data_IF_187874595157
#
_entry.id   IF_187874595157
#
_cell.length_a   1.000
_cell.length_b   1.000
_cell.length_c   1.000
_cell.angle_alpha   90.00
_cell.angle_beta   90.00
_cell.angle_gamma   90.00
#
_symmetry.space_group_name_H-M   'P 1'
#
loop_
_entity.id
_entity.type
_entity.pdbx_description
1 polymer ?
#
# COMPACT_ATOMS: atom_id res chain seq x y z
N UNK A 1 7.39 3.33 22.80
CA UNK A 1 7.14 2.48 21.96
C UNK A 1 6.90 3.58 20.88
N UNK A 2 7.06 3.63 19.77
CA UNK A 2 6.86 4.42 18.46
C UNK A 2 5.64 4.71 18.24
N UNK A 3 5.44 5.56 17.82
CA UNK A 3 3.51 6.18 17.11
C UNK A 3 4.14 5.96 15.56
N UNK A 4 3.55 5.20 14.75
CA UNK A 4 3.38 5.31 13.56
C UNK A 4 2.75 6.01 12.70
N UNK A 5 3.40 6.69 11.47
CA UNK A 5 2.63 7.97 10.77
C UNK A 5 3.25 7.96 10.08
N UNK A 6 2.50 8.42 8.26
CA UNK A 6 2.48 8.38 7.28
C UNK A 6 2.73 9.41 6.49
N UNK A 7 4.09 9.48 5.94
CA UNK A 7 4.28 10.82 4.83
C UNK A 7 3.27 10.95 3.91
N UNK A 8 3.41 12.43 3.88
CA UNK A 8 1.92 12.92 2.95
C UNK A 8 2.74 12.36 1.10
N UNK A 9 4.34 11.71 1.13
CA UNK A 9 4.53 10.93 0.20
C UNK A 9 3.65 9.16 -0.10
N UNK A 10 3.88 8.87 1.04
CA UNK A 10 3.53 7.46 1.34
C UNK A 10 1.60 7.56 1.42
N UNK A 11 0.92 8.70 1.71
CA UNK A 11 -0.31 8.83 1.45
C UNK A 11 -0.83 8.83 0.56
N UNK A 12 -0.11 9.48 -0.53
CA UNK A 12 -0.34 9.84 -1.63
C UNK A 12 0.14 8.40 -2.68
N UNK A 13 1.32 7.64 -2.65
CA UNK A 13 1.56 6.63 -3.15
C UNK A 13 0.35 5.44 -3.12
N UNK A 14 -0.49 5.35 -1.86
CA UNK A 14 -1.69 4.44 -1.54
C UNK A 14 -2.81 5.08 -2.70
N UNK A 15 -2.93 6.06 -2.28
CA UNK A 15 -4.06 7.01 -3.37
C UNK A 15 -3.53 6.45 -4.77
N UNK A 16 -2.73 6.59 -5.42
CA UNK A 16 -2.45 6.67 -6.57
C UNK A 16 -2.67 5.10 -6.78
N UNK A 17 -2.30 4.48 -6.08
CA UNK A 17 -2.36 2.43 -6.15
C UNK A 17 -3.92 2.29 -6.00
N UNK A 18 -4.84 2.67 -5.39
CA UNK A 18 -6.37 3.02 -5.48
C UNK A 18 -7.24 3.17 -6.89
N UNK A 19 -6.30 4.68 -7.23
CA UNK A 19 -6.98 5.25 -8.67
C UNK A 19 -6.20 4.11 -9.94
N UNK A 20 -4.94 3.85 -9.81
CA UNK A 20 -4.53 3.25 -10.72
C UNK A 20 -5.42 1.26 -10.63
N UNK A 21 -5.75 0.82 -9.76
CA UNK A 21 -6.53 0.02 -9.49
C UNK A 21 -7.82 -0.02 -10.19
N UNK A 22 -8.97 0.94 -9.81
CA UNK A 22 -9.90 1.55 -10.56
C UNK A 22 -9.53 1.51 -11.92
N UNK A 23 -8.92 2.48 -12.42
CA UNK A 23 -8.56 2.52 -13.52
C UNK A 23 -8.44 1.58 -14.42
N UNK A 24 -7.44 0.76 -14.31
CA UNK A 24 -6.94 -0.64 -15.12
C UNK A 24 -8.70 -1.56 -15.08
N UNK A 25 -9.19 -1.41 -14.24
CA UNK A 25 -10.67 -2.36 -14.12
C UNK A 25 -11.67 -1.86 -14.93
N UNK A 26 -11.60 -0.25 -14.88
CA UNK A 26 -12.85 -0.20 -16.06
C UNK A 26 -12.36 0.08 -17.41
N UNK A 27 -11.19 0.34 -18.05
CA UNK A 27 -10.42 -0.25 -19.18
C UNK A 27 -10.39 -1.77 -19.35
N UNK A 28 -10.53 -2.62 -18.79
CA UNK A 28 -11.07 -3.72 -18.89
C UNK A 28 -12.34 -4.28 -19.23
N UNK A 29 -13.31 -3.60 -18.88
CA UNK A 29 -14.81 -3.74 -18.31
C UNK A 29 -15.77 -3.13 -18.86
N UNK A 30 -14.68 -1.85 -19.75
CA UNK A 30 -15.88 -0.80 -20.60
C UNK A 30 -16.32 -1.46 -22.17
N UNK A 31 -15.89 -1.77 -22.73
CA UNK A 31 -16.41 -2.82 -23.77
C UNK A 31 -16.81 -3.76 -24.42
N UNK A 32 -16.80 -4.24 -23.09
CA UNK A 32 -16.99 -5.82 -22.70
C UNK A 32 -18.55 -6.30 -23.01
N UNK A 33 -19.37 -5.05 -23.05
CA UNK A 33 -20.67 -5.05 -23.29
C UNK A 33 -21.81 -6.16 -22.06
N UNK A 34 -20.67 -5.49 -20.99
CA UNK A 34 -21.50 -5.99 -19.53
C UNK A 34 -22.15 -4.85 -19.70
N UNK A 35 -23.80 -4.74 -19.02
CA UNK A 35 -24.30 -4.16 -18.83
C UNK A 35 -24.60 -3.30 -17.59
N UNK A 36 -23.81 -4.10 -16.38
CA UNK A 36 -23.69 -3.71 -15.08
C UNK A 36 -22.33 -2.79 -14.51
N UNK A 37 -22.29 -1.89 -15.33
CA UNK A 37 -20.49 -1.94 -15.40
C UNK A 37 -20.30 -0.94 -13.63
N UNK A 38 -21.73 -0.10 -13.77
CA UNK A 38 -21.46 0.73 -11.95
C UNK A 38 -21.02 -0.36 -10.94
N UNK A 39 -22.09 -1.36 -10.89
CA UNK A 39 -22.03 -2.50 -9.91
C UNK A 39 -20.65 -3.52 -9.65
N UNK A 40 -20.12 -3.55 -11.07
CA UNK A 40 -19.00 -3.77 -11.25
C UNK A 40 -17.47 -2.80 -10.26
N UNK A 41 -17.64 -1.70 -10.85
CA UNK A 41 -17.09 -0.71 -10.76
C UNK A 41 -16.68 -0.25 -9.43
N UNK A 42 -18.16 -0.23 -8.36
CA UNK A 42 -18.42 -0.18 -7.26
C UNK A 42 -17.83 -1.56 -6.30
N UNK A 43 -17.62 -2.62 -7.07
CA UNK A 43 -17.02 -4.02 -6.49
C UNK A 43 -15.57 -3.74 -6.29
N UNK A 44 -15.29 -3.09 -7.09
CA UNK A 44 -13.27 -2.77 -7.47
C UNK A 44 -13.24 -1.75 -6.09
N UNK A 45 -13.77 -0.93 -6.23
CA UNK A 45 -13.54 0.42 -5.24
C UNK A 45 -13.71 -0.26 -4.01
N UNK A 46 -14.53 -1.79 -3.30
CA UNK A 46 -14.80 -1.83 -2.33
C UNK A 46 -13.19 -2.86 -2.03
N UNK A 47 -13.06 -3.75 -3.10
CA UNK A 47 -11.61 -4.78 -3.63
C UNK A 47 -10.14 -3.51 -2.90
N UNK A 48 -9.88 -2.47 -3.65
CA UNK A 48 -9.08 -1.57 -3.68
C UNK A 48 -9.19 -1.15 -2.10
N UNK A 49 -10.59 -0.60 -1.53
CA UNK A 49 -10.31 0.25 -0.21
C UNK A 49 -9.99 -1.09 0.47
N UNK A 50 -10.10 -2.30 0.53
CA UNK A 50 -9.69 -3.65 1.61
C UNK A 50 -8.40 -3.88 1.48
N UNK A 51 -8.07 -3.92 0.38
CA UNK A 51 -6.40 -4.43 -0.23
C UNK A 51 -5.61 -3.07 0.81
N UNK A 52 -6.02 -1.99 0.40
CA UNK A 52 -5.29 -0.72 0.90
C UNK A 52 -5.61 -0.75 2.83
N UNK A 53 -6.67 -1.24 3.07
CA UNK A 53 -6.97 -1.18 4.80
C UNK A 53 -6.06 -1.94 5.18
N UNK A 54 -5.68 -3.40 3.99
CA UNK A 54 -4.87 -4.36 4.68
C UNK A 54 -3.81 -3.98 4.83
N UNK A 55 -2.74 -3.21 3.94
CA UNK A 55 -1.72 -3.01 3.94
C UNK A 55 -1.16 -1.83 4.61
N UNK A 56 -2.14 -1.20 5.39
CA UNK A 56 -1.95 -0.27 6.55
C UNK A 56 -1.80 -1.24 7.53
N UNK A 57 -2.81 -1.80 7.92
CA UNK A 57 -2.73 -2.97 9.11
C UNK A 57 -2.15 -3.40 9.21
N UNK A 58 -1.01 -4.61 7.91
CA UNK A 58 -0.25 -5.23 8.03
C UNK A 58 1.45 -4.53 8.36
N UNK A 59 0.98 -3.00 7.54
CA UNK A 59 2.48 -2.29 8.33
C UNK A 59 2.15 -1.94 9.81
N UNK A 60 1.56 -1.78 10.41
CA UNK A 60 0.99 -1.47 12.09
C UNK A 60 1.46 -2.58 12.59
N UNK A 61 1.00 -3.52 11.94
CA UNK A 61 1.00 -4.74 13.04
C UNK A 61 2.98 -4.85 12.96
N UNK A 62 3.71 -5.09 11.96
CA UNK A 62 5.13 -5.51 11.78
C UNK A 62 5.59 -4.33 12.52
N UNK A 63 5.65 -2.71 11.75
CA UNK A 63 6.24 -1.68 12.91
C UNK A 63 5.98 -1.29 13.76
N UNK A 64 4.91 -1.98 13.96
CA UNK A 64 4.52 -1.32 16.05
C UNK A 64 5.36 -2.08 17.03
N UNK A 65 6.57 -3.19 16.43
CA UNK A 65 7.62 -3.28 17.39
C UNK A 65 9.06 -2.52 16.97
N UNK A 66 9.40 -1.64 17.81
CA UNK A 66 10.55 -0.57 17.58
C UNK A 66 11.66 -1.22 16.94
N UNK A 67 12.01 -2.59 17.92
CA UNK A 67 12.73 -3.37 17.41
C UNK A 67 13.27 -4.26 16.24
N UNK A 68 11.95 -3.97 15.40
CA UNK A 68 12.01 -4.20 13.78
C UNK A 68 12.39 -3.51 13.10
N UNK A 69 13.97 -3.51 12.63
CA UNK A 69 14.44 -2.00 11.85
C UNK A 69 14.74 -2.38 9.77
N UNK A 70 14.19 -3.50 9.84
CA UNK A 70 14.24 -4.11 8.60
C UNK A 70 15.66 -4.03 7.71
N UNK A 71 15.57 -4.12 6.46
CA UNK A 71 17.17 -4.17 5.76
C UNK A 71 17.11 -2.65 5.62
N UNK A 72 18.29 -2.07 5.94
CA UNK A 72 19.02 -0.21 5.56
C UNK A 72 19.16 -0.30 4.42
N UNK A 73 18.67 0.27 3.76
CA UNK A 73 18.83 0.38 2.22
C UNK A 73 20.07 1.99 1.99
N UNK A 74 19.79 2.98 2.88
CA UNK A 74 20.83 3.90 2.86
C UNK A 74 20.97 4.59 4.34
N UNK A 75 21.55 5.88 4.51
CA UNK A 75 21.60 5.91 6.25
C UNK A 75 20.57 6.43 6.53
N UNK A 76 19.25 6.81 6.09
CA UNK A 76 17.93 7.83 6.63
C UNK A 76 16.88 6.75 6.41
N UNK A 77 16.74 5.78 5.69
CA UNK A 77 15.45 5.32 5.50
C UNK A 77 16.06 3.45 5.67
N UNK A 78 15.05 2.47 6.39
CA UNK A 78 14.70 1.48 6.79
C UNK A 78 13.99 0.86 5.64
N UNK A 79 14.45 -0.64 4.88
CA UNK A 79 13.45 -1.16 4.22
C UNK A 79 12.23 -2.38 4.83
N UNK A 80 11.54 -2.51 4.55
CA UNK A 80 10.83 -3.58 5.17
C UNK A 80 9.49 -4.00 4.21
N UNK A 81 9.68 -5.40 3.38
CA UNK A 81 8.70 -5.95 2.57
C UNK A 81 8.41 -7.40 2.95
N UNK A 82 7.09 -7.29 2.39
CA UNK A 82 6.02 -8.20 2.88
C UNK A 82 5.01 -8.23 1.30
N UNK A 83 4.28 -10.05 1.82
CA UNK A 83 3.41 -9.77 0.50
C UNK A 83 2.35 -9.73 0.85
N UNK A 84 0.92 -8.75 0.69
CA UNK A 84 -0.34 -8.33 0.72
C UNK A 84 -1.30 -9.15 -0.41
N UNK A 85 -1.83 -9.63 -0.18
CA UNK A 85 -3.13 -10.35 -1.76
C UNK A 85 -2.33 -10.66 -2.76
N UNK A 86 -1.23 -11.26 -2.71
CA UNK A 86 -0.01 -11.95 -3.42
C UNK A 86 0.62 -10.76 -4.36
N UNK A 87 0.82 -9.45 -3.74
CA UNK A 87 1.52 -8.12 -4.02
C UNK A 87 2.64 -8.24 -3.33
N UNK A 88 3.55 -8.16 -3.36
CA UNK A 88 4.74 -7.41 -3.30
C UNK A 88 4.47 -6.10 -2.68
N UNK A 89 4.63 -5.60 -0.99
CA UNK A 89 4.25 -4.41 -0.38
C UNK A 89 6.17 -4.10 -0.15
N UNK A 90 6.53 -2.69 -0.38
CA UNK A 90 7.93 -2.49 -0.29
C UNK A 90 7.82 -1.51 0.69
N UNK A 91 7.77 -1.06 2.07
CA UNK A 91 8.24 0.45 2.78
C UNK A 91 9.22 0.59 3.46
N UNK A 92 9.50 2.08 3.04
CA UNK A 92 10.87 3.03 3.25
C UNK A 92 10.20 3.51 4.72
N UNK A 93 11.13 3.42 5.49
CA UNK A 93 10.41 3.82 7.25
C UNK A 93 12.05 4.65 7.92
N UNK A 94 11.74 5.49 8.54
CA UNK A 94 12.31 5.91 9.30
C UNK A 94 11.81 6.29 10.63
N UNK A 95 12.75 6.27 11.81
CA UNK A 95 12.88 6.66 13.29
C UNK A 95 13.15 7.71 13.78
N UNK A 96 12.42 8.46 14.11
CA UNK A 96 12.45 9.79 14.76
C UNK A 96 11.99 9.39 16.18
N UNK A 97 13.51 9.18 17.10
CA UNK A 97 13.35 8.71 18.47
C UNK A 97 13.24 9.77 19.39
N UNK A 98 13.36 11.09 19.04
CA UNK A 98 13.23 12.30 20.30
C UNK A 98 12.47 12.41 20.16
N UNK A 99 11.17 12.34 18.99
CA UNK A 99 9.79 12.81 19.16
C UNK A 99 9.07 11.13 19.62
N UNK A 100 9.41 10.35 19.72
CA UNK A 100 9.31 8.86 19.48
C UNK A 100 8.20 8.69 18.42
N UNK A 101 8.32 8.55 16.70
CA UNK A 101 7.44 8.67 15.98
C UNK A 101 8.31 7.94 14.86
N UNK A 102 7.57 6.88 14.37
CA UNK A 102 8.45 5.74 12.84
C UNK A 102 7.45 6.76 11.62
N UNK A 103 7.99 6.91 10.80
CA UNK A 103 7.68 7.49 9.83
C UNK A 103 7.53 6.67 8.90
N UNK A 104 6.60 6.58 8.18
CA UNK A 104 6.78 5.49 6.97
C UNK A 104 6.33 6.51 5.95
N UNK A 105 7.83 6.35 5.14
CA UNK A 105 8.25 7.76 4.32
C UNK A 105 7.79 7.24 2.83
N UNK A 106 7.46 6.16 2.59
CA UNK A 106 7.30 6.00 1.10
C UNK A 106 6.40 3.96 1.20
N UNK A 107 5.90 3.97 0.31
CA UNK A 107 4.87 2.45 0.15
C UNK A 107 4.74 2.31 -1.59
N UNK A 108 5.70 1.48 -1.99
CA UNK A 108 5.61 0.97 -3.41
C UNK A 108 4.93 -0.87 -3.11
N UNK A 109 4.34 -1.00 -3.93
CA UNK A 109 2.92 -1.73 -4.26
C UNK A 109 3.74 -2.35 -5.91
N UNK A 110 3.99 -3.51 -6.01
CA UNK A 110 4.17 -4.07 -7.21
C UNK A 110 2.49 -4.42 -7.36
N UNK A 111 2.55 -4.61 -8.82
CA UNK A 111 1.26 -5.31 -9.71
C UNK A 111 1.19 -6.69 -9.76
N UNK A 112 0.14 -6.50 -9.31
CA UNK A 112 -0.29 -8.79 -9.79
C UNK A 112 -0.14 -9.11 -10.94
N UNK A 113 0.98 -9.93 -11.29
CA UNK A 113 0.71 -10.40 -12.87
C UNK A 113 0.08 -10.79 -13.40
N UNK A 114 -0.80 -10.32 -14.66
CA UNK A 114 -1.75 -10.64 -14.93
C UNK A 114 -1.32 -11.51 -16.18
N UNK A 115 -1.73 -12.51 -15.61
CA UNK A 115 -1.43 -13.95 -16.54
C UNK A 115 -2.57 -13.79 -17.50
N UNK A 116 -2.68 -14.07 -18.84
CA UNK A 116 -3.47 -14.14 -19.78
C UNK A 116 -2.89 -15.59 -20.24
#
# INVERSE_FOLDING_TARGET
MLEIRFSELALAEMKRFIQLYEEGFFILYKDSGIWAVDAIIDNYRQSAKRISEKIFSEIEQKLKNEKVLGRKENTKWHELSFYADERLVVVYFSDDRENKIRWIESIGIDRKPIIF
#
